data_IF_472683623602
#
_entry.id   IF_472683623602
#
_cell.length_a   1.000
_cell.length_b   1.000
_cell.length_c   1.000
_cell.angle_alpha   90.00
_cell.angle_beta   90.00
_cell.angle_gamma   90.00
#
_symmetry.space_group_name_H-M   'P 1'
#
loop_
_entity.id
_entity.type
_entity.pdbx_description
1 polymer ?
#
# COMPACT_ATOMS: atom_id res chain seq x y z
N UNK A 1 -6.42 7.62 -1.07
CA UNK A 1 -6.59 7.18 -2.59
C UNK A 1 -7.93 6.04 -2.42
N UNK A 2 -7.88 5.59 -1.27
CA UNK A 2 -9.38 4.44 -1.32
C UNK A 2 -10.63 5.09 -1.83
N UNK A 3 -10.96 6.07 -1.65
CA UNK A 3 -12.28 5.76 -2.33
C UNK A 3 -12.60 6.59 -4.02
N UNK A 4 -11.49 7.68 -4.19
CA UNK A 4 -11.32 8.48 -5.93
C UNK A 4 -10.70 7.06 -6.47
N UNK A 5 -10.13 6.15 -5.93
CA UNK A 5 -9.55 5.08 -7.46
C UNK A 5 -10.53 4.41 -8.02
N UNK A 6 -11.54 3.70 -6.74
CA UNK A 6 -12.67 2.80 -7.00
C UNK A 6 -13.86 3.60 -7.79
N UNK A 7 -13.97 5.13 -7.00
CA UNK A 7 -14.97 5.71 -7.91
C UNK A 7 -14.94 6.30 -9.63
N UNK A 8 -13.59 6.38 -9.15
CA UNK A 8 -13.09 6.68 -11.15
C UNK A 8 -12.92 5.26 -11.60
N UNK A 9 -13.47 4.26 -10.88
CA UNK A 9 -13.59 2.80 -12.25
C UNK A 9 -15.19 2.47 -12.14
N UNK A 10 -15.83 3.31 -11.62
CA UNK A 10 -17.47 3.18 -11.32
C UNK A 10 -17.68 1.58 -10.38
N UNK A 11 -16.61 1.73 -9.07
CA UNK A 11 -16.71 0.79 -8.35
C UNK A 11 -18.13 0.93 -7.44
N UNK A 12 -18.82 -0.46 -6.74
CA UNK A 12 -19.51 0.34 -5.51
C UNK A 12 -18.65 0.04 -3.98
N UNK A 13 -18.49 1.20 -3.37
CA UNK A 13 -17.67 1.22 -2.37
C UNK A 13 -18.47 0.73 -1.13
N UNK A 14 -18.36 -0.73 -0.25
CA UNK A 14 -18.38 -0.64 0.85
C UNK A 14 -17.97 0.42 1.80
N UNK A 15 -18.75 1.04 2.31
CA UNK A 15 -18.83 1.87 4.11
C UNK A 15 -19.09 1.29 5.24
N UNK A 16 -18.55 1.28 5.94
CA UNK A 16 -19.14 0.25 7.40
C UNK A 16 -17.99 1.47 8.53
N UNK A 17 -19.71 1.78 9.48
CA UNK A 17 -18.77 2.94 10.74
C UNK A 17 -18.84 2.04 11.67
N UNK A 18 -17.69 1.98 12.57
CA UNK A 18 -17.67 1.23 13.79
C UNK A 18 -16.81 2.24 14.78
N UNK A 19 -17.23 2.06 15.74
CA UNK A 19 -16.37 2.55 16.98
C UNK A 19 -14.99 1.90 17.35
N UNK A 20 -14.87 0.73 17.55
CA UNK A 20 -14.08 -0.33 17.26
C UNK A 20 -13.97 -1.50 16.61
N UNK A 21 -12.71 -1.00 15.74
CA UNK A 21 -12.47 -2.25 15.00
C UNK A 21 -12.65 -3.78 15.25
N UNK A 22 -13.47 -4.56 14.99
CA UNK A 22 -14.00 -6.05 15.20
C UNK A 22 -13.76 -7.24 13.82
N UNK A 23 -12.56 -7.72 14.05
CA UNK A 23 -12.14 -8.92 12.69
C UNK A 23 -13.59 -9.88 12.04
N UNK A 24 -13.77 -10.41 12.95
CA UNK A 24 -14.92 -11.59 12.75
C UNK A 24 -16.25 -10.82 12.08
N UNK A 25 -16.51 -9.23 12.69
CA UNK A 25 -17.42 -8.33 12.04
C UNK A 25 -17.10 -8.26 10.28
N UNK A 26 -15.58 -7.82 10.49
CA UNK A 26 -15.46 -6.93 8.81
C UNK A 26 -15.81 -8.82 7.82
N UNK A 27 -14.83 -9.49 8.44
CA UNK A 27 -14.80 -10.82 7.67
C UNK A 27 -16.72 -11.33 7.30
N UNK A 28 -17.67 -10.84 7.82
CA UNK A 28 -18.83 -11.51 7.98
C UNK A 28 -19.74 -9.90 7.02
N UNK A 29 -19.12 -8.99 7.29
CA UNK A 29 -19.37 -8.48 5.99
C UNK A 29 -18.83 -8.64 4.57
N UNK A 30 -18.06 -9.17 4.69
CA UNK A 30 -17.23 -9.52 3.36
C UNK A 30 -18.12 -10.91 2.60
N UNK A 31 -18.47 -11.64 4.01
CA UNK A 31 -19.50 -12.68 3.60
C UNK A 31 -20.73 -12.09 2.44
N UNK A 32 -21.31 -11.39 3.96
CA UNK A 32 -22.74 -10.79 3.27
C UNK A 32 -23.02 -10.24 2.07
N UNK A 33 -22.10 -9.36 2.13
CA UNK A 33 -22.28 -8.29 1.04
C UNK A 33 -21.16 -8.52 -0.10
N UNK A 34 -20.71 -9.83 -0.32
CA UNK A 34 -19.91 -10.58 -1.32
C UNK A 34 -18.64 -9.45 -1.89
N UNK A 35 -18.26 -9.20 -1.05
CA UNK A 35 -17.00 -8.26 -1.09
C UNK A 35 -15.94 -8.82 -2.34
N UNK A 36 -15.69 -8.32 -2.94
CA UNK A 36 -14.46 -8.75 -4.28
C UNK A 36 -13.43 -8.22 -4.19
N UNK A 37 -12.95 -7.07 -3.51
CA UNK A 37 -11.50 -6.28 -2.69
C UNK A 37 -11.84 -5.74 -1.45
N UNK A 38 -10.74 -6.58 -1.03
CA UNK A 38 -10.28 -5.84 0.31
C UNK A 38 -9.09 -5.00 0.29
N UNK A 39 -9.05 -3.69 1.36
CA UNK A 39 -7.89 -2.78 1.20
C UNK A 39 -8.33 -2.30 2.62
N UNK A 40 -7.10 -3.00 3.49
CA UNK A 40 -6.85 -2.39 4.29
C UNK A 40 -5.57 -2.72 5.04
N UNK A 41 -5.03 -1.56 6.17
CA UNK A 41 -3.50 -1.75 6.69
C UNK A 41 -2.88 -3.29 7.60
N UNK A 42 -1.69 -3.79 6.75
CA UNK A 42 -1.18 -4.71 7.36
C UNK A 42 -1.84 -5.29 8.91
N UNK A 43 -1.89 -4.36 9.93
CA UNK A 43 -2.48 -4.30 11.32
C UNK A 43 -3.59 -5.16 11.37
N UNK A 44 -4.57 -4.75 10.70
CA UNK A 44 -6.44 -5.12 10.66
C UNK A 44 -6.05 -6.58 9.80
N UNK A 45 -5.05 -7.03 9.24
CA UNK A 45 -4.79 -8.65 8.51
C UNK A 45 -4.83 -9.28 9.72
N UNK A 46 -3.63 -8.73 10.40
CA UNK A 46 -3.35 -9.50 11.62
C UNK A 46 -4.15 -9.60 12.54
N UNK A 47 -5.08 -8.58 12.48
CA UNK A 47 -6.09 -8.85 13.52
C UNK A 47 -7.54 -9.88 13.30
N UNK A 48 -7.87 -10.38 11.71
CA UNK A 48 -8.14 -11.41 10.83
C UNK A 48 -7.89 -12.59 11.15
N UNK A 49 -6.17 -12.92 11.74
CA UNK A 49 -5.73 -13.80 11.50
C UNK A 49 -6.04 -14.78 12.96
N UNK A 50 -6.70 -14.20 13.80
CA UNK A 50 -7.13 -14.57 15.05
C UNK A 50 -8.88 -14.95 14.76
N UNK A 51 -9.20 -15.08 14.12
CA UNK A 51 -10.31 -15.56 13.63
C UNK A 51 -10.49 -16.62 12.90
N UNK A 52 -11.46 -17.81 13.12
CA UNK A 52 -11.87 -19.09 11.78
C UNK A 52 -12.30 -18.62 11.00
N UNK A 53 -11.58 -18.45 9.93
CA UNK A 53 -12.09 -18.29 8.35
C UNK A 53 -13.05 -19.26 7.93
N UNK A 54 -12.81 -20.60 8.60
CA UNK A 54 -14.13 -21.54 7.79
C UNK A 54 -15.37 -21.46 8.64
N UNK A 55 -15.30 -20.44 9.15
CA UNK A 55 -16.71 -19.87 9.90
C UNK A 55 -17.61 -18.67 8.57
N UNK A 56 -16.84 -18.04 7.61
CA UNK A 56 -16.79 -16.87 6.78
C UNK A 56 -16.84 -17.53 5.29
N UNK A 57 -17.83 -16.96 4.23
CA UNK A 57 -17.63 -17.29 2.85
C UNK A 57 -17.04 -15.94 2.30
N UNK A 58 -15.68 -16.37 2.16
CA UNK A 58 -14.59 -15.31 1.57
C UNK A 58 -14.34 -15.40 0.18
N UNK A 59 -15.56 -16.48 -0.86
CA UNK A 59 -15.09 -17.07 -1.75
C UNK A 59 -15.27 -16.13 -3.40
N UNK A 60 -16.34 -14.61 -2.57
CA UNK A 60 -16.43 -13.37 -3.29
C UNK A 60 -14.94 -12.76 -3.55
N UNK A 61 -14.15 -12.65 -2.68
CA UNK A 61 -12.48 -11.75 -2.73
C UNK A 61 -12.21 -12.68 -4.11
N UNK A 62 -11.48 -11.33 -4.90
CA UNK A 62 -11.04 -11.96 -5.88
C UNK A 62 -9.55 -11.15 -5.73
N UNK A 63 -9.48 -10.08 -5.11
CA UNK A 63 -8.40 -8.92 -4.70
C UNK A 63 -8.08 -8.37 -3.63
N UNK A 64 -6.66 -8.93 -2.86
CA UNK A 64 -6.55 -8.25 -1.54
C UNK A 64 -5.36 -6.82 -1.91
N UNK A 65 -5.26 -5.91 -1.04
CA UNK A 65 -4.35 -5.28 -0.92
C UNK A 65 -4.08 -4.28 0.01
N UNK A 66 -2.84 -3.93 0.09
CA UNK A 66 -2.01 -3.22 1.65
C UNK A 66 -1.43 -2.24 1.23
N UNK A 67 -1.49 -1.15 2.49
CA UNK A 67 -0.55 0.03 2.06
C UNK A 67 -0.31 0.46 3.59
N UNK A 68 0.67 1.59 3.54
CA UNK A 68 1.13 2.34 4.65
C UNK A 68 1.99 1.37 6.04
N UNK A 69 1.98 0.34 6.16
CA UNK A 69 2.91 -0.01 6.83
C UNK A 69 3.52 -1.20 5.97
N UNK A 70 4.54 -2.01 6.36
CA UNK A 70 5.55 -2.97 5.92
C UNK A 70 4.75 -4.59 6.10
N UNK A 71 4.02 -5.23 4.96
CA UNK A 71 3.68 -6.44 4.98
C UNK A 71 4.48 -7.09 5.79
N UNK A 72 4.42 -7.88 6.86
CA UNK A 72 4.89 -8.99 7.62
C UNK A 72 4.65 -10.23 6.54
N UNK A 73 5.98 -11.42 6.10
CA UNK A 73 5.82 -12.34 5.46
C UNK A 73 4.87 -13.32 6.13
N UNK A 74 4.76 -13.69 7.70
CA UNK A 74 3.65 -14.76 8.16
C UNK A 74 2.20 -14.46 7.90
N UNK A 75 1.72 -12.74 7.51
CA UNK A 75 0.61 -12.15 7.43
C UNK A 75 0.56 -12.84 5.95
N UNK A 76 1.35 -12.63 4.89
CA UNK A 76 1.29 -12.80 3.92
C UNK A 76 0.72 -14.26 3.57
N UNK A 77 1.79 -14.83 4.07
CA UNK A 77 1.21 -16.53 3.68
C UNK A 77 0.29 -17.17 4.48
N UNK A 78 -0.22 -16.87 5.42
CA UNK A 78 -1.41 -17.10 6.09
C UNK A 78 -2.69 -16.38 5.27
N UNK A 79 -2.33 -15.44 5.19
CA UNK A 79 -3.46 -14.87 4.16
C UNK A 79 -3.89 -16.01 2.96
N UNK A 80 -2.83 -16.06 2.11
CA UNK A 80 -2.76 -17.09 1.09
C UNK A 80 -3.30 -18.60 1.07
N UNK A 81 -2.93 -18.62 2.34
CA UNK A 81 -3.25 -20.16 3.06
C UNK A 81 -5.04 -20.63 3.04
N UNK A 82 -5.25 -19.30 3.39
CA UNK A 82 -6.62 -19.19 4.18
C UNK A 82 -7.71 -18.45 3.10
N UNK A 83 -7.28 -17.77 1.81
CA UNK A 83 -8.38 -17.31 0.90
C UNK A 83 -7.44 -17.65 -0.57
N UNK A 84 -6.17 -18.37 -0.95
CA UNK A 84 -5.58 -18.44 -2.12
C UNK A 84 -5.79 -17.25 -2.78
N UNK A 85 -5.67 -16.13 -1.73
CA UNK A 85 -4.94 -14.83 -2.67
C UNK A 85 -4.02 -13.98 -1.83
N UNK A 86 -3.19 -13.74 -2.83
CA UNK A 86 -1.76 -13.31 -2.18
C UNK A 86 -2.38 -11.61 -2.08
N UNK A 87 -1.71 -10.76 -1.02
CA UNK A 87 -1.86 -9.58 -0.87
C UNK A 87 -0.97 -8.86 -2.04
N UNK A 88 -1.54 -7.77 -2.38
CA UNK A 88 -0.41 -6.79 -3.09
C UNK A 88 -0.36 -5.58 -2.42
N UNK A 89 0.99 -5.26 -2.06
CA UNK A 89 1.85 -4.23 -0.71
C UNK A 89 2.00 -3.47 -2.17
N UNK A 90 1.78 -2.22 -1.57
CA UNK A 90 1.84 -0.39 -2.08
C UNK A 90 2.66 -0.19 -0.94
N UNK A 91 3.73 1.20 -1.47
CA UNK A 91 4.29 1.96 -0.74
C UNK A 91 4.09 3.48 -1.69
N UNK A 92 3.68 4.08 -0.67
CA UNK A 92 3.20 5.60 -0.78
C UNK A 92 2.91 6.36 1.02
N UNK A 93 3.24 7.41 0.56
CA UNK A 93 3.27 8.82 1.73
C UNK A 93 1.88 9.35 1.99
N UNK A 94 1.33 10.39 2.54
CA UNK A 94 0.67 11.56 2.15
C UNK A 94 0.56 12.25 1.35
N UNK A 95 1.85 12.77 1.27
CA UNK A 95 2.89 13.74 0.37
C UNK A 95 3.06 13.05 -0.90
N UNK A 96 2.78 11.48 -1.34
CA UNK A 96 2.96 10.88 -2.62
C UNK A 96 1.77 9.48 -3.05
N UNK A 97 1.30 9.72 -4.12
CA UNK A 97 0.61 8.49 -3.91
C UNK A 97 0.93 7.30 -4.19
N UNK A 98 0.81 6.26 -4.80
CA UNK A 98 1.47 4.67 -4.42
C UNK A 98 2.29 4.99 -5.58
N UNK A 99 3.69 4.98 -4.92
CA UNK A 99 5.19 4.91 -6.11
C UNK A 99 5.71 3.18 -6.16
N UNK A 100 5.73 2.80 -5.54
CA UNK A 100 6.38 1.25 -5.62
C UNK A 100 5.04 0.27 -5.23
N UNK A 101 4.65 -0.57 -5.87
CA UNK A 101 3.61 -1.36 -5.58
C UNK A 101 3.81 -2.91 -6.43
N UNK A 102 3.00 -3.79 -5.84
CA UNK A 102 2.90 -4.86 -7.03
C UNK A 102 1.51 -4.56 -7.31
N UNK A 103 1.94 -4.42 -9.11
CA UNK A 103 0.59 -3.99 -9.58
C UNK A 103 -0.12 -5.86 -9.64
N UNK A 104 -1.49 -5.52 -10.24
CA UNK A 104 -2.35 -6.41 -10.64
C UNK A 104 -1.74 -7.51 -11.51
N UNK A 105 -0.67 -7.67 -12.11
CA UNK A 105 -0.71 -8.83 -13.39
C UNK A 105 0.92 -8.94 -12.42
N UNK A 106 1.70 -8.43 -11.64
CA UNK A 106 2.99 -8.85 -10.78
C UNK A 106 2.58 -9.95 -10.31
N UNK A 107 3.82 -10.63 -9.89
CA UNK A 107 4.08 -12.09 -9.00
C UNK A 107 4.22 -11.49 -7.24
N UNK A 108 3.59 -11.50 -6.81
CA UNK A 108 4.17 -10.53 -5.18
C UNK A 108 4.64 -11.37 -4.67
N UNK A 109 5.88 -10.87 -4.12
CA UNK A 109 6.69 -11.71 -3.10
C UNK A 109 6.52 -11.23 -1.55
N UNK A 110 6.35 -12.25 -0.78
CA UNK A 110 6.45 -12.10 0.54
C UNK A 110 7.62 -11.23 0.62
N UNK A 111 7.89 -10.35 1.86
CA UNK A 111 8.82 -9.18 2.09
C UNK A 111 8.91 -8.22 1.13
N UNK A 112 8.11 -8.02 -0.37
CA UNK A 112 8.55 -7.10 -0.58
C UNK A 112 7.63 -6.48 -1.50
N UNK A 113 7.29 -4.90 -1.47
CA UNK A 113 6.77 -3.55 -1.67
C UNK A 113 6.18 -3.65 -3.21
N UNK A 114 6.71 -4.22 -3.86
CA UNK A 114 6.88 -4.69 -5.45
C UNK A 114 8.01 -3.75 -6.06
N UNK A 115 7.64 -3.00 -7.42
CA UNK A 115 8.53 -2.07 -7.72
C UNK A 115 8.02 -0.97 -8.50
N UNK A 116 8.65 0.13 -8.52
CA UNK A 116 8.30 1.30 -8.87
C UNK A 116 7.15 1.74 -10.27
N UNK A 117 6.48 2.25 -9.90
CA UNK A 117 4.92 1.65 -10.74
C UNK A 117 5.72 3.11 -11.96
N UNK A 118 5.41 2.78 -12.94
CA UNK A 118 5.98 3.71 -14.57
C UNK A 118 5.70 4.85 -14.68
N UNK A 119 5.24 5.89 -13.59
CA UNK A 119 4.62 6.86 -13.70
C UNK A 119 5.80 7.76 -12.77
N UNK A 120 6.74 7.21 -12.08
CA UNK A 120 7.92 7.48 -11.83
C UNK A 120 8.97 6.99 -10.98
N UNK A 121 10.11 7.93 -11.43
CA UNK A 121 11.55 7.32 -11.47
C UNK A 121 12.00 7.60 -10.06
N UNK A 122 11.86 6.24 -9.72
CA UNK A 122 12.53 5.55 -7.92
C UNK A 122 13.82 5.31 -8.09
N UNK A 123 14.52 5.81 -7.32
CA UNK A 123 15.78 5.05 -7.02
C UNK A 123 16.06 5.07 -5.60
N UNK A 124 17.13 4.53 -5.08
CA UNK A 124 17.27 3.68 -3.68
C UNK A 124 18.68 4.74 -3.76
N UNK A 125 19.18 5.43 -2.99
CA UNK A 125 19.92 6.16 -2.46
C UNK A 125 20.82 6.25 -1.22
N UNK A 126 21.88 6.32 -1.17
CA UNK A 126 22.77 6.39 0.43
C UNK A 126 22.79 7.68 0.37
N UNK A 127 23.69 7.78 1.91
CA UNK A 127 23.77 9.43 2.31
C UNK A 127 24.36 10.47 1.71
N UNK A 128 25.17 10.30 0.50
CA UNK A 128 25.95 10.90 -0.37
C UNK A 128 25.38 11.24 -1.49
N UNK A 129 23.96 10.87 -1.81
CA UNK A 129 23.49 10.69 -3.03
C UNK A 129 23.04 9.79 -3.90
N UNK A 130 24.47 8.47 -3.92
CA UNK A 130 25.06 7.84 -4.68
C UNK A 130 23.44 6.72 -4.83
N UNK A 131 23.48 6.44 -6.04
CA UNK A 131 22.12 5.15 -6.28
C UNK A 131 22.94 4.20 -5.48
N UNK A 132 22.28 3.25 -4.70
CA UNK A 132 22.56 1.76 -4.37
C UNK A 132 22.37 0.57 -5.07
N UNK A 133 23.48 -0.11 -4.45
CA UNK A 133 23.78 -1.43 -5.45
C UNK A 133 22.50 -2.53 -4.79
N UNK A 134 21.94 -3.54 -5.30
CA UNK A 134 21.19 -4.30 -5.53
C UNK A 134 21.18 -5.56 -4.29
N UNK A 135 21.17 -5.50 -3.08
CA UNK A 135 21.14 -5.57 -1.97
C UNK A 135 21.70 -4.63 -0.47
N UNK A 136 21.81 -3.83 -1.15
CA UNK A 136 22.42 -2.58 -0.06
C UNK A 136 21.00 -1.56 -0.14
N UNK A 137 21.19 -0.94 1.80
CA UNK A 137 20.12 -0.28 2.38
C UNK A 137 20.60 1.08 1.95
N UNK A 138 19.43 1.64 1.68
CA UNK A 138 19.35 3.13 1.38
C UNK A 138 17.82 3.84 1.51
N UNK A 139 17.82 5.16 0.81
CA UNK A 139 16.63 5.89 1.01
C UNK A 139 15.71 5.95 -0.27
N UNK A 140 14.58 5.46 0.11
CA UNK A 140 13.56 5.94 -1.46
C UNK A 140 13.25 6.56 -1.63
N UNK A 141 14.59 7.26 -3.22
CA UNK A 141 13.99 9.29 -3.09
C UNK A 141 13.10 8.73 -4.91
N UNK A 142 12.29 9.99 -5.18
CA UNK A 142 11.80 10.36 -6.26
C UNK A 142 11.96 11.67 -6.82
N UNK A 143 12.26 11.35 -8.32
CA UNK A 143 12.86 12.05 -9.11
C UNK A 143 11.64 13.21 -9.51
N UNK A 144 11.91 14.51 -8.86
CA UNK A 144 11.05 15.89 -9.05
C UNK A 144 11.24 16.75 -10.23
N UNK A 145 12.42 16.35 -11.25
CA UNK A 145 12.61 16.91 -12.90
C UNK A 145 12.18 16.08 -13.85
N UNK A 146 11.28 16.00 -14.43
CA UNK A 146 9.91 16.98 -14.44
C UNK A 146 9.15 16.47 -13.24
N UNK A 147 8.64 17.50 -12.07
CA UNK A 147 7.72 17.06 -11.25
C UNK A 147 6.47 16.36 -11.57
N UNK A 148 6.50 14.94 -11.05
CA UNK A 148 5.36 14.19 -11.48
C UNK A 148 4.34 14.17 -11.10
N UNK A 149 3.34 14.11 -11.37
CA UNK A 149 1.71 14.12 -11.48
C UNK A 149 1.37 13.55 -9.79
N UNK A 150 1.00 13.98 -8.87
CA UNK A 150 0.27 13.39 -7.52
C UNK A 150 1.15 13.43 -6.45
N UNK A 151 2.78 14.66 -6.74
CA UNK A 151 3.32 14.36 -5.59
C UNK A 151 3.18 15.54 -4.89
N UNK A 152 3.20 16.02 -3.60
CA UNK A 152 3.17 17.37 -2.37
C UNK A 152 3.69 18.49 -3.47
N UNK A 153 3.08 19.62 -3.43
CA UNK A 153 3.52 20.93 -4.13
C UNK A 153 4.75 21.25 -2.63
N UNK A 154 4.25 21.50 -1.88
CA UNK A 154 4.81 21.85 -0.36
C UNK A 154 4.40 21.54 1.00
N UNK A 155 4.85 21.68 1.56
CA UNK A 155 4.19 21.34 3.25
C UNK A 155 3.90 22.90 3.68
N UNK A 156 2.03 22.82 3.93
CA UNK A 156 2.00 24.19 4.18
C UNK A 156 2.06 25.33 5.19
N UNK A 157 2.79 25.94 5.21
CA UNK A 157 3.43 27.70 5.46
C UNK A 157 4.45 26.70 6.48
N UNK A 158 5.10 25.62 5.72
CA UNK A 158 7.00 25.12 6.43
C UNK A 158 7.63 24.85 4.87
N UNK A 159 8.10 26.07 4.46
CA UNK A 159 9.31 25.92 3.38
C UNK A 159 10.81 25.24 4.12
N UNK A 160 10.87 25.54 4.52
CA UNK A 160 12.05 24.59 5.86
C UNK A 160 11.73 23.49 5.41
N UNK A 161 10.91 22.53 6.28
CA UNK A 161 10.50 21.15 6.20
C UNK A 161 10.60 20.83 4.82
N UNK A 162 9.50 21.71 3.59
CA UNK A 162 9.82 21.35 2.53
C UNK A 162 10.96 20.96 1.31
N UNK A 163 11.77 22.22 2.09
CA UNK A 163 13.33 22.03 1.34
C UNK A 163 14.36 21.15 2.20
N UNK A 164 13.91 20.47 3.05
CA UNK A 164 14.58 19.27 3.90
C UNK A 164 13.94 17.95 3.23
N UNK A 165 12.35 17.64 2.21
CA UNK A 165 11.88 16.99 1.90
C UNK A 165 12.36 16.91 0.31
N UNK A 166 12.77 17.97 -0.39
CA UNK A 166 12.92 18.07 -1.65
C UNK A 166 14.20 18.63 -1.88
N UNK A 167 14.96 18.17 -2.30
CA UNK A 167 16.05 18.84 -2.75
C UNK A 167 16.71 18.47 -3.77
N UNK A 168 18.36 18.77 -4.81
CA UNK A 168 18.99 18.34 -5.48
C UNK A 168 17.74 17.36 -6.50
N UNK A 169 16.92 17.86 -6.69
CA UNK A 169 16.26 17.23 -8.12
C UNK A 169 14.92 16.17 -7.21
N UNK A 170 15.35 15.98 -6.04
CA UNK A 170 14.38 14.65 -5.28
C UNK A 170 13.64 14.85 -4.71
N UNK A 171 12.94 13.87 -4.41
CA UNK A 171 11.88 13.87 -2.81
C UNK A 171 12.47 12.77 -1.99
N UNK A 172 12.65 13.75 -1.10
CA UNK A 172 13.29 12.19 -0.03
C UNK A 172 12.11 11.49 0.90
N UNK A 173 11.94 10.08 1.11
CA UNK A 173 10.82 9.93 1.95
C UNK A 173 11.06 9.57 3.19
N UNK A 174 12.13 9.90 3.62
CA UNK A 174 13.09 9.78 5.07
C UNK A 174 13.30 8.43 5.78
#
# INVERSE_FOLDING_TARGET
GKYYGQWLMEACVLTYDFDRFNAGEILSLISKYQVTTLCCPPTMYRLMMSENFDAYDLSSLQYSTTAGEALNPDLFNFWKEHTGLTIFEGFGQTETPLTIANLKHSTPRSGSMGKPVPLYDVEIQRDDGSRCNTGETGEICIRMEPRPAGIMMEYYRDPEKTANAIYDGWYHTG
#
